data_IF_697648836209
#
_entry.id   IF_697648836209
#
_cell.length_a   1.000
_cell.length_b   1.000
_cell.length_c   1.000
_cell.angle_alpha   90.00
_cell.angle_beta   90.00
_cell.angle_gamma   90.00
#
_symmetry.space_group_name_H-M   'P 1'
#
loop_
_entity.id
_entity.type
_entity.pdbx_description
1 polymer ?
#
# COMPACT_ATOMS: atom_id res chain seq x y z
N UNK A 1 -15.66 -1.94 -9.19
CA UNK A 1 -14.49 -1.64 -8.74
C UNK A 1 -14.12 -2.54 -7.75
N UNK A 2 -12.94 -2.87 -7.61
CA UNK A 2 -12.36 -4.47 -6.94
C UNK A 2 -11.53 -3.79 -5.72
N UNK A 3 -11.80 -3.56 -4.43
CA UNK A 3 -10.97 -3.22 -3.82
C UNK A 3 -9.98 -4.19 -3.55
N UNK A 4 -8.53 -3.55 -3.32
CA UNK A 4 -7.54 -4.23 -3.13
C UNK A 4 -7.01 -4.55 -1.41
N UNK A 5 -6.12 -5.20 -0.99
CA UNK A 5 -5.71 -5.26 0.65
C UNK A 5 -4.79 -5.97 0.44
N UNK A 6 -3.44 -5.69 1.10
CA UNK A 6 -2.68 -5.66 1.43
C UNK A 6 -1.97 -6.11 2.41
N UNK A 7 -1.27 -7.42 2.80
CA UNK A 7 -1.17 -8.15 4.24
C UNK A 7 0.15 -6.89 4.52
N UNK A 8 -0.03 -6.38 5.85
CA UNK A 8 1.52 -5.60 6.28
C UNK A 8 2.41 -6.42 6.48
N UNK A 9 2.21 -8.04 6.85
CA UNK A 9 3.27 -8.72 7.70
C UNK A 9 3.94 -9.30 6.32
N UNK A 10 3.63 -9.58 5.38
CA UNK A 10 4.22 -10.15 4.21
C UNK A 10 3.88 -9.35 2.63
N UNK A 11 3.66 -8.56 2.62
CA UNK A 11 3.33 -7.80 1.35
C UNK A 11 2.00 -8.75 0.73
N UNK A 12 1.24 -9.82 0.76
CA UNK A 12 0.82 -10.41 -0.15
C UNK A 12 -0.49 -9.18 -0.31
N UNK A 13 -0.88 -8.91 -1.83
CA UNK A 13 -2.02 -8.48 -2.30
C UNK A 13 -3.12 -8.77 -2.80
N UNK A 14 -4.16 -9.17 -1.97
CA UNK A 14 -5.50 -9.78 -2.63
C UNK A 14 -6.67 -8.78 -3.36
N UNK A 15 -7.22 -9.14 -4.16
CA UNK A 15 -7.96 -8.32 -5.10
C UNK A 15 -9.65 -8.89 -4.57
N UNK A 16 -10.35 -7.94 -3.95
CA UNK A 16 -11.68 -8.60 -3.94
C UNK A 16 -12.43 -7.59 -3.05
N UNK A 17 -13.61 -7.57 -2.56
CA UNK A 17 -14.60 -6.75 -1.99
C UNK A 17 -13.75 -7.02 -0.58
N UNK A 18 -13.98 -8.01 -0.12
CA UNK A 18 -13.36 -8.57 1.42
C UNK A 18 -12.11 -9.27 1.79
N UNK A 19 -11.73 -8.46 2.81
CA UNK A 19 -10.10 -9.39 2.80
C UNK A 19 -10.58 -10.82 3.45
N UNK A 20 -9.28 -11.80 3.33
CA UNK A 20 -9.32 -13.09 3.46
C UNK A 20 -9.07 -13.29 5.05
N UNK A 21 -10.01 -14.34 5.77
CA UNK A 21 -9.91 -14.75 7.01
C UNK A 21 -8.43 -14.75 7.72
N UNK A 22 -7.14 -15.57 6.66
CA UNK A 22 -6.30 -15.79 6.67
C UNK A 22 -5.27 -15.43 5.81
N UNK A 23 -4.15 -15.33 5.52
CA UNK A 23 -3.48 -14.90 4.42
C UNK A 23 -2.55 -16.22 4.32
N UNK A 24 -2.68 -16.21 2.48
CA UNK A 24 -2.39 -17.48 2.05
C UNK A 24 -1.24 -17.41 1.79
N UNK A 25 -0.35 -16.65 2.21
CA UNK A 25 0.99 -16.69 1.98
C UNK A 25 1.59 -16.76 3.42
N UNK A 26 1.56 -15.98 4.56
CA UNK A 26 2.16 -16.07 5.62
C UNK A 26 1.46 -16.90 6.65
N UNK A 27 0.11 -17.11 6.68
CA UNK A 27 -1.33 -17.88 7.52
C UNK A 27 -1.49 -17.46 8.49
N UNK A 28 -1.01 -15.20 8.83
CA UNK A 28 -1.95 -14.76 9.60
C UNK A 28 -3.19 -14.38 9.70
N UNK A 29 -3.61 -14.04 10.62
CA UNK A 29 -5.35 -13.66 10.94
C UNK A 29 -5.18 -12.75 9.83
N UNK A 30 -6.52 -11.90 8.94
CA UNK A 30 -6.78 -11.49 8.42
C UNK A 30 -7.13 -9.97 8.39
N UNK A 31 -7.36 -9.53 9.72
CA UNK A 31 -6.97 -8.26 10.80
C UNK A 31 -5.79 -7.56 10.41
N UNK A 32 -4.71 -8.42 9.88
CA UNK A 32 -3.37 -7.56 9.12
C UNK A 32 -2.91 -7.02 7.61
N UNK A 33 -4.89 -7.53 7.10
CA UNK A 33 -4.92 -6.90 6.00
C UNK A 33 -5.39 -5.10 6.12
N UNK A 34 -4.78 -4.12 4.54
CA UNK A 34 -5.23 -3.04 4.60
C UNK A 34 -5.68 -2.82 3.48
N UNK A 35 -6.40 -1.84 3.25
CA UNK A 35 -6.76 -1.67 2.05
C UNK A 35 -6.36 -0.75 1.54
N UNK A 36 -5.76 -0.80 0.09
CA UNK A 36 -4.77 0.24 -0.88
C UNK A 36 -5.84 0.62 -1.81
N UNK A 37 -6.97 0.51 -1.97
CA UNK A 37 -7.23 0.79 -3.03
C UNK A 37 -8.00 2.48 -2.44
N UNK A 38 -8.02 3.21 -1.68
CA UNK A 38 -8.15 4.86 -1.34
C UNK A 38 -6.52 5.23 -0.78
N UNK A 39 -5.80 4.84 -0.08
CA UNK A 39 -4.46 5.13 0.63
C UNK A 39 -3.27 5.62 -0.34
N UNK A 40 -3.36 4.86 -2.03
CA UNK A 40 -1.90 4.84 -2.68
C UNK A 40 -1.99 6.30 -3.46
N UNK A 41 -3.33 6.99 -3.15
CA UNK A 41 -3.19 8.55 -4.51
C UNK A 41 -2.70 9.18 -2.74
N UNK A 42 -2.46 9.51 -1.68
CA UNK A 42 -1.80 10.28 -1.15
C UNK A 42 -0.66 10.33 -0.72
N UNK A 43 0.37 8.80 -0.55
CA UNK A 43 1.95 9.02 -0.59
C UNK A 43 2.73 9.50 -1.92
N UNK A 44 2.15 9.16 -3.08
CA UNK A 44 2.94 9.67 -4.27
C UNK A 44 3.32 11.11 -4.38
N UNK A 45 2.52 11.85 -3.74
CA UNK A 45 2.21 13.51 -3.93
C UNK A 45 3.64 13.88 -2.74
N UNK A 46 4.16 13.10 -1.75
CA UNK A 46 5.32 13.23 -0.58
C UNK A 46 7.15 13.20 -1.36
N UNK A 47 7.07 11.95 -1.99
CA UNK A 47 8.21 12.04 -2.79
C UNK A 47 8.52 12.75 -3.88
N UNK A 48 8.23 13.37 -4.41
CA UNK A 48 8.04 14.23 -5.58
C UNK A 48 8.93 15.39 -5.38
N UNK A 49 8.40 15.99 -3.98
CA UNK A 49 8.82 17.41 -3.71
C UNK A 49 10.29 17.31 -3.23
N UNK A 50 10.89 16.00 -2.70
CA UNK A 50 12.26 16.17 -2.12
C UNK A 50 12.82 15.94 -3.06
N UNK A 51 12.77 15.33 -3.92
CA UNK A 51 13.30 15.15 -5.27
C UNK A 51 13.77 16.67 -6.43
N UNK A 52 12.46 17.54 -6.03
CA UNK A 52 13.07 18.90 -6.68
C UNK A 52 13.34 19.68 -5.79
N UNK A 53 13.45 19.47 -4.79
CA UNK A 53 14.22 20.60 -3.62
C UNK A 53 16.01 20.67 -3.77
N UNK A 54 16.70 19.26 -4.24
CA UNK A 54 17.92 18.53 -4.39
C UNK A 54 18.02 19.51 -5.37
N UNK A 55 17.87 19.28 -6.75
CA UNK A 55 18.14 19.65 -7.59
C UNK A 55 18.17 21.65 -7.90
N UNK A 56 17.71 21.67 -7.36
CA UNK A 56 17.43 23.39 -7.30
C UNK A 56 18.60 24.02 -6.72
N UNK A 57 19.44 23.32 -5.55
CA UNK A 57 20.26 23.95 -4.94
C UNK A 57 22.01 24.09 -5.48
N UNK A 58 21.96 22.98 -6.87
CA UNK A 58 23.16 22.62 -7.49
C UNK A 58 23.09 23.45 -8.95
N UNK A 59 22.18 24.64 -9.07
CA UNK A 59 22.30 25.87 -9.77
C UNK A 59 22.96 26.95 -9.13
#
# INVERSE_FOLDING_TARGET
MAAKWQCKVCGYVYEGDLPPQRCPKCGMSGANFIKIAEAHEERLKHEEDLSQAEKKRLK
#
